data_IF_305469009275
#
_entry.id   IF_305469009275
#
_cell.length_a   1.000
_cell.length_b   1.000
_cell.length_c   1.000
_cell.angle_alpha   90.00
_cell.angle_beta   90.00
_cell.angle_gamma   90.00
#
_symmetry.space_group_name_H-M   'P 1'
#
loop_
_entity.id
_entity.type
_entity.pdbx_description
1 polymer ?
#
# COMPACT_ATOMS: atom_id res chain seq x y z
N UNK A 1 -8.83 -13.43 7.80
CA UNK A 1 -9.22 -12.86 9.04
C UNK A 1 -9.03 -11.42 8.41
N UNK A 2 -10.33 -10.67 8.13
CA UNK A 2 -10.24 -9.23 8.13
C UNK A 2 -9.75 -8.38 9.19
N UNK A 3 -8.79 -8.11 9.31
CA UNK A 3 -8.36 -6.97 10.52
C UNK A 3 -9.04 -5.11 10.48
N UNK A 4 -10.56 -6.01 10.45
CA UNK A 4 -11.49 -4.79 10.47
C UNK A 4 -12.15 -3.88 11.85
N UNK A 5 -11.57 -4.61 12.77
CA UNK A 5 -11.41 -3.68 13.98
C UNK A 5 -10.53 -2.53 14.33
N UNK A 6 -9.65 -1.87 13.38
CA UNK A 6 -8.55 -1.51 13.78
C UNK A 6 -8.91 -0.33 12.84
N UNK A 7 -9.49 -0.55 11.55
CA UNK A 7 -9.91 0.82 10.82
C UNK A 7 -11.44 1.50 11.29
N UNK A 8 -11.36 2.87 11.09
CA UNK A 8 -13.02 3.06 10.75
C UNK A 8 -13.78 2.18 10.04
N UNK A 9 -15.09 2.73 10.20
CA UNK A 9 -16.38 1.89 9.08
C UNK A 9 -16.24 2.40 8.11
N UNK A 10 -16.03 3.97 8.46
CA UNK A 10 -16.05 4.94 6.98
C UNK A 10 -14.43 4.71 6.55
N UNK A 11 -13.71 4.08 6.52
CA UNK A 11 -12.18 3.87 5.54
C UNK A 11 -12.63 3.55 4.24
N UNK A 12 -13.56 2.95 3.77
CA UNK A 12 -13.60 2.70 2.23
C UNK A 12 -14.00 4.28 1.56
N UNK A 13 -14.89 5.44 2.10
CA UNK A 13 -15.15 6.11 1.87
C UNK A 13 -13.87 7.78 1.87
N UNK A 14 -13.12 7.39 3.17
CA UNK A 14 -11.53 8.29 3.37
C UNK A 14 -10.57 7.52 2.45
N UNK A 15 -10.46 7.01 1.66
CA UNK A 15 -9.56 6.02 1.14
C UNK A 15 -10.39 6.32 -0.56
N UNK A 16 -10.94 5.79 -0.86
CA UNK A 16 -12.00 6.76 -2.14
C UNK A 16 -11.29 8.20 -1.98
N UNK A 17 -11.73 9.03 -1.26
CA UNK A 17 -11.49 10.47 -1.35
C UNK A 17 -10.24 11.04 -1.92
N UNK A 18 -8.99 10.08 -0.66
CA UNK A 18 -7.69 10.37 -0.84
C UNK A 18 -6.90 10.04 -2.30
N UNK A 19 -8.11 8.72 -2.72
CA UNK A 19 -7.11 8.32 -4.13
C UNK A 19 -8.25 9.06 -5.49
N UNK A 20 -9.38 10.04 -5.04
CA UNK A 20 -9.84 11.14 -6.26
C UNK A 20 -9.14 12.41 -5.92
N UNK A 21 -8.72 12.92 -4.78
CA UNK A 21 -8.05 13.76 -4.97
C UNK A 21 -6.67 14.06 -5.56
N UNK A 22 -6.15 12.57 -5.37
CA UNK A 22 -5.08 12.27 -5.84
C UNK A 22 -4.49 12.21 -7.37
N UNK A 23 -5.74 12.23 -8.31
CA UNK A 23 -6.55 12.17 -9.59
C UNK A 23 -5.96 10.36 -10.13
N UNK A 24 -6.25 9.38 -9.29
CA UNK A 24 -5.40 8.35 -8.89
C UNK A 24 -3.88 7.99 -9.74
N UNK A 25 -3.31 8.82 -9.43
CA UNK A 25 -2.00 8.73 -9.06
C UNK A 25 -1.44 8.96 -7.78
N UNK A 26 0.01 7.87 -8.26
CA UNK A 26 0.79 7.64 -7.01
C UNK A 26 1.41 8.81 -6.98
N UNK A 27 1.32 9.56 -5.39
CA UNK A 27 1.74 10.70 -4.86
C UNK A 27 3.41 10.55 -4.96
N UNK A 28 3.93 9.43 -5.08
CA UNK A 28 5.28 9.18 -4.67
C UNK A 28 6.42 9.36 -6.00
N UNK A 29 5.51 8.39 -6.93
CA UNK A 29 6.36 8.29 -8.37
C UNK A 29 5.72 8.71 -9.50
N UNK A 30 4.39 9.64 -9.76
CA UNK A 30 3.49 10.15 -10.72
C UNK A 30 3.17 8.78 -10.96
N UNK A 31 3.06 7.91 -11.08
CA UNK A 31 2.33 6.61 -11.68
C UNK A 31 1.01 6.68 -11.67
N UNK A 32 0.35 6.83 -12.95
CA UNK A 32 -1.12 6.68 -13.10
C UNK A 32 -1.56 5.11 -12.83
N UNK A 33 -2.22 5.27 -11.92
CA UNK A 33 -3.14 4.19 -11.50
C UNK A 33 -4.90 3.84 -11.93
N UNK A 34 -5.75 2.79 -11.95
CA UNK A 34 -6.92 2.39 -12.36
C UNK A 34 -7.62 2.14 -11.60
N UNK A 35 -8.65 2.95 -11.61
CA UNK A 35 -10.08 2.77 -10.35
C UNK A 35 -10.19 1.23 -10.33
N UNK A 36 -10.49 0.72 -8.99
CA UNK A 36 -10.64 -0.50 -8.94
C UNK A 36 -11.96 -0.53 -9.70
N UNK A 37 -13.53 0.33 -9.76
CA UNK A 37 -15.00 0.49 -10.49
C UNK A 37 -14.92 -0.48 -11.71
N UNK A 38 -13.33 0.55 -12.54
CA UNK A 38 -13.52 0.80 -13.49
C UNK A 38 -12.64 -0.78 -14.19
N UNK A 39 -13.22 -0.85 -15.56
CA UNK A 39 -12.97 -1.84 -16.25
C UNK A 39 -12.29 -1.55 -17.55
N UNK A 40 -11.05 -2.05 -17.76
CA UNK A 40 -9.95 -1.92 -18.82
C UNK A 40 -10.03 -2.70 -19.89
N UNK A 41 -9.98 -2.73 -21.11
CA UNK A 41 -9.91 -4.01 -21.67
C UNK A 41 -8.51 -4.64 -21.84
N UNK A 42 -8.13 -5.98 -22.43
CA UNK A 42 -6.64 -5.74 -22.73
C UNK A 42 -5.83 -5.83 -21.46
N UNK A 43 -6.00 -5.34 -20.15
CA UNK A 43 -5.03 -5.80 -18.91
C UNK A 43 -5.72 -7.21 -17.96
N UNK A 44 -4.59 -8.05 -17.71
CA UNK A 44 -5.11 -9.06 -16.91
C UNK A 44 -4.77 -8.82 -15.60
N UNK A 45 -5.21 -9.79 -15.11
CA UNK A 45 -4.99 -9.54 -13.54
C UNK A 45 -3.45 -9.20 -12.87
N UNK A 46 -2.48 -9.30 -13.37
CA UNK A 46 -1.18 -9.12 -13.15
C UNK A 46 -1.15 -7.40 -13.24
N UNK A 47 -1.49 -7.35 -14.43
CA UNK A 47 -1.19 -5.74 -14.52
C UNK A 47 -2.24 -5.08 -13.63
N UNK A 48 -3.00 -5.47 -13.58
CA UNK A 48 -4.27 -4.87 -12.70
C UNK A 48 -3.63 -4.41 -11.61
N UNK A 49 -3.40 -5.58 -10.54
CA UNK A 49 -2.51 -5.56 -9.29
C UNK A 49 -1.81 -4.64 -9.14
N UNK A 50 -0.40 -4.78 -10.46
CA UNK A 50 0.47 -3.23 -10.32
C UNK A 50 -0.20 -2.27 -10.15
N UNK A 51 -0.94 -1.63 -11.28
CA UNK A 51 -1.93 -1.03 -11.48
C UNK A 51 -2.92 -0.15 -10.62
N UNK A 52 -3.05 -1.02 -9.20
CA UNK A 52 -3.65 -0.55 -7.85
C UNK A 52 -3.12 0.43 -7.22
N UNK A 53 -4.25 1.52 -7.12
CA UNK A 53 -3.69 2.76 -6.21
C UNK A 53 -4.14 2.20 -4.76
N UNK A 54 -3.33 2.17 -3.84
CA UNK A 54 -3.62 1.77 -2.13
C UNK A 54 -3.54 3.31 -1.12
N UNK A 55 -4.04 3.17 -0.01
CA UNK A 55 -3.80 4.53 0.54
C UNK A 55 -2.72 3.72 1.82
N UNK A 56 -1.97 4.75 2.16
CA UNK A 56 -0.95 4.57 3.23
C UNK A 56 -0.97 5.66 4.38
N UNK A 57 -0.84 5.23 5.62
CA UNK A 57 -0.71 6.00 6.73
C UNK A 57 0.95 6.26 6.82
N UNK A 58 1.19 7.24 6.79
CA UNK A 58 2.74 7.43 7.08
C UNK A 58 3.69 7.21 8.36
N UNK A 59 2.49 7.45 9.51
CA UNK A 59 2.86 6.99 10.88
C UNK A 59 2.42 5.57 11.05
N UNK A 60 1.95 4.75 10.20
CA UNK A 60 1.59 3.16 10.92
C UNK A 60 0.83 3.06 11.42
N UNK A 61 -0.23 4.16 11.94
CA UNK A 61 -1.36 3.94 12.52
C UNK A 61 -2.61 3.75 11.80
N UNK A 62 -3.17 2.60 11.73
CA UNK A 62 -4.39 2.50 10.84
C UNK A 62 -5.85 3.37 11.46
N UNK A 63 -5.86 4.07 12.45
CA UNK A 63 -6.81 4.69 13.00
C UNK A 63 -6.09 6.15 12.98
N UNK A 64 -5.64 6.98 12.37
CA UNK A 64 -5.53 7.71 12.21
C UNK A 64 -5.05 8.81 10.72
N UNK A 65 -7.01 8.89 10.60
CA UNK A 65 -7.10 9.44 9.01
C UNK A 65 -6.77 10.24 8.24
N UNK A 66 -6.20 11.32 9.36
CA UNK A 66 -6.22 12.85 9.45
C UNK A 66 -5.53 12.58 7.70
N UNK A 67 -6.02 13.67 6.67
CA UNK A 67 -5.72 13.82 5.07
C UNK A 67 -3.72 14.13 4.99
N UNK A 68 -3.18 14.61 5.94
CA UNK A 68 -1.64 15.18 6.17
C UNK A 68 -1.00 14.20 6.30
N UNK A 69 -1.47 12.97 7.09
CA UNK A 69 -1.04 11.51 7.62
C UNK A 69 -1.17 10.00 6.50
N UNK A 70 -2.15 10.40 5.43
CA UNK A 70 -2.43 9.75 4.13
C UNK A 70 -1.64 9.60 3.19
N UNK A 71 -1.04 9.15 2.19
CA UNK A 71 -0.75 9.23 0.83
C UNK A 71 -1.13 7.92 0.13
N UNK A 72 -1.45 8.47 -1.31
CA UNK A 72 -1.67 7.90 -2.70
C UNK A 72 -0.87 6.79 -3.17
N UNK A 73 -0.61 5.75 -3.16
CA UNK A 73 0.79 5.44 -3.56
C UNK A 73 0.44 3.85 -4.70
N UNK A 74 0.95 3.61 -5.82
CA UNK A 74 0.99 2.37 -6.16
C UNK A 74 1.55 1.26 -5.82
N UNK A 75 1.14 -0.24 -6.14
CA UNK A 75 1.27 -1.59 -5.24
C UNK A 75 2.90 -1.58 -4.62
N UNK A 76 3.85 -1.28 -6.17
CA UNK A 76 5.03 -0.86 -5.75
C UNK A 76 6.07 -0.16 -4.46
N UNK A 77 5.53 1.35 -4.86
CA UNK A 77 5.40 2.43 -3.53
C UNK A 77 5.01 1.99 -2.19
N UNK A 78 4.17 1.33 -2.24
CA UNK A 78 2.98 0.72 -1.41
C UNK A 78 3.34 -0.02 -0.78
N UNK A 79 4.24 -0.88 -1.27
CA UNK A 79 5.29 -2.02 -0.62
C UNK A 79 6.35 -1.82 0.03
N UNK A 80 7.35 -0.91 -1.12
CA UNK A 80 8.27 -0.05 -0.74
C UNK A 80 8.31 0.56 0.88
N UNK A 81 7.15 1.00 1.22
CA UNK A 81 6.93 1.65 2.49
C UNK A 81 6.61 0.92 3.72
N UNK A 82 5.97 -0.58 3.56
CA UNK A 82 6.51 -1.54 4.31
C UNK A 82 7.13 -2.91 4.75
N UNK A 83 8.33 -2.16 3.79
CA UNK A 83 9.70 -3.16 3.69
C UNK A 83 10.01 -2.08 4.99
N UNK A 84 9.91 -2.47 6.17
CA UNK A 84 10.69 -2.56 7.51
C UNK A 84 12.05 -2.39 6.69
N UNK A 85 12.97 -1.49 7.14
CA UNK A 85 14.33 -1.63 7.13
C UNK A 85 15.11 -2.74 7.39
N UNK A 86 15.05 -4.26 7.29
CA UNK A 86 15.64 -5.40 7.15
C UNK A 86 17.07 -5.08 6.11
N UNK A 87 18.16 -4.33 6.80
CA UNK A 87 19.77 -4.61 6.34
C UNK A 87 20.04 -5.98 6.21
N UNK A 88 21.07 -6.22 5.31
CA UNK A 88 21.91 -6.96 5.48
C UNK A 88 21.48 -7.80 6.18
N UNK A 89 21.14 -9.33 6.57
CA UNK A 89 20.91 -9.90 7.83
C UNK A 89 22.69 -10.25 8.10
N UNK A 90 23.40 -9.91 9.18
CA UNK A 90 24.46 -10.69 9.35
C UNK A 90 24.65 -11.64 9.19
N UNK A 91 25.86 -11.83 8.35
CA UNK A 91 26.70 -13.00 8.51
C UNK A 91 26.53 -14.34 9.10
N UNK A 92 25.77 -15.47 9.36
CA UNK A 92 25.60 -16.51 10.35
C UNK A 92 23.94 -16.81 10.31
N UNK A 93 23.48 -15.49 10.68
CA UNK A 93 21.80 -15.35 10.83
C UNK A 93 20.63 -16.43 9.54
N UNK A 94 21.61 -16.89 8.49
CA UNK A 94 21.05 -18.03 7.69
C UNK A 94 21.10 -19.43 7.89
N UNK A 95 21.88 -19.99 9.36
CA UNK A 95 21.98 -21.13 9.52
C UNK A 95 21.03 -21.52 10.26
N UNK A 96 19.85 -22.36 9.73
CA UNK A 96 18.87 -23.51 9.75
C UNK A 96 18.59 -24.13 10.99
N UNK A 97 20.28 -24.59 11.22
CA UNK A 97 20.64 -25.58 11.99
C UNK A 97 21.56 -24.93 12.71
N UNK A 98 21.38 -24.60 14.48
CA UNK A 98 22.19 -23.97 15.36
C UNK A 98 22.88 -25.05 15.54
N UNK A 99 24.57 -24.82 15.69
CA UNK A 99 25.86 -25.74 15.77
C UNK A 99 25.19 -26.24 17.47
N UNK A 100 25.64 -27.63 17.23
CA UNK A 100 25.25 -27.93 19.01
C UNK A 100 26.20 -27.94 19.99
#
# INVERSE_FOLDING_TARGET
MKHSSRYSDDWQAIALQVKEDADWRCELCGLVCIPSDVKVKGIDRHLRAVLTLSVHHKNYIPEDNRRENLIALCSACHLRQHQRRYGSLPLGQLSLFGEA
#
